data_IF_670760890909
#
_entry.id   IF_670760890909
#
_cell.length_a   1.000
_cell.length_b   1.000
_cell.length_c   1.000
_cell.angle_alpha   90.00
_cell.angle_beta   90.00
_cell.angle_gamma   90.00
#
_symmetry.space_group_name_H-M   'P 1'
#
loop_
_entity.id
_entity.type
_entity.pdbx_description
1 polymer ?
#
# COMPACT_ATOMS: atom_id res chain seq x y z
N UNK A 1 -7.93 10.34 1.97
CA UNK A 1 -8.39 8.94 2.44
C UNK A 1 -7.65 7.86 1.33
N UNK A 2 -7.06 6.93 1.69
CA UNK A 2 -6.52 5.73 0.88
C UNK A 2 -7.56 4.42 0.83
N UNK A 3 -7.56 3.62 0.20
CA UNK A 3 -8.14 2.73 -0.36
C UNK A 3 -7.42 1.59 -1.15
N UNK A 4 -8.36 0.35 -0.24
CA UNK A 4 -7.34 -0.76 -0.84
C UNK A 4 -7.39 -0.98 -2.64
N UNK A 5 -8.41 0.26 -3.18
CA UNK A 5 -8.55 0.35 -4.94
C UNK A 5 -6.94 1.00 -4.86
N UNK A 6 -6.55 1.88 -4.26
CA UNK A 6 -5.40 2.87 -4.59
C UNK A 6 -4.87 2.11 -5.49
N UNK A 7 -4.40 2.97 -6.30
CA UNK A 7 -2.97 2.79 -7.07
C UNK A 7 -1.43 2.88 -6.11
N UNK A 8 -1.12 2.08 -6.62
CA UNK A 8 0.55 2.45 -5.92
C UNK A 8 0.72 3.51 -6.30
N UNK A 9 1.21 3.93 -7.07
CA UNK A 9 1.89 5.38 -8.16
C UNK A 9 1.23 6.52 -7.08
N UNK A 10 0.00 6.43 -7.02
CA UNK A 10 -0.86 7.70 -6.29
C UNK A 10 -0.60 7.17 -4.82
N UNK A 11 -0.75 6.16 -4.47
CA UNK A 11 -0.48 5.80 -2.81
C UNK A 11 0.97 6.54 -2.42
N UNK A 12 2.11 6.72 -3.27
CA UNK A 12 3.36 6.95 -2.80
C UNK A 12 3.27 8.13 -3.05
N UNK A 13 2.21 9.29 -4.09
CA UNK A 13 2.21 10.62 -4.19
C UNK A 13 1.80 10.96 -3.01
N UNK A 14 0.80 10.38 -2.48
CA UNK A 14 0.41 10.85 -1.15
C UNK A 14 0.76 10.32 0.00
N UNK A 15 1.48 9.34 0.33
CA UNK A 15 2.20 8.99 1.57
C UNK A 15 3.59 8.66 0.61
N UNK A 16 4.75 9.44 1.07
CA UNK A 16 5.91 9.01 0.24
C UNK A 16 6.27 7.99 1.44
N UNK A 17 6.15 7.75 2.70
CA UNK A 17 6.28 6.56 3.36
C UNK A 17 5.69 5.10 3.15
N UNK A 18 4.84 4.73 1.96
CA UNK A 18 4.56 3.81 1.98
C UNK A 18 5.23 3.46 1.34
N UNK A 19 6.17 3.31 0.64
CA UNK A 19 7.10 2.07 -0.33
C UNK A 19 7.51 1.59 0.82
N UNK A 20 8.12 2.40 1.90
CA UNK A 20 9.14 1.69 3.31
C UNK A 20 8.20 0.52 3.61
N UNK A 21 6.81 1.61 4.23
CA UNK A 21 6.06 0.31 4.76
C UNK A 21 5.21 -0.78 3.98
N UNK A 22 5.53 -0.57 2.62
CA UNK A 22 5.32 -1.86 2.34
C UNK A 22 5.99 -3.08 1.77
N UNK A 23 7.72 -2.22 2.17
CA UNK A 23 8.93 -2.90 1.65
C UNK A 23 9.26 -4.10 2.79
N UNK A 24 8.47 -3.38 3.87
CA UNK A 24 9.20 -3.96 5.35
C UNK A 24 8.04 -5.30 5.63
N UNK A 25 6.59 -5.14 4.82
CA UNK A 25 6.11 -6.36 4.96
C UNK A 25 5.83 -7.54 3.86
N UNK A 26 7.20 -7.08 2.80
CA UNK A 26 7.73 -8.01 1.54
C UNK A 26 6.46 -7.65 0.68
N UNK A 27 5.99 -6.47 1.01
CA UNK A 27 5.30 -5.88 -0.69
C UNK A 27 5.98 -5.29 -1.40
N UNK A 28 6.86 -6.23 -2.33
CA UNK A 28 7.70 -5.72 -3.19
C UNK A 28 7.11 -4.69 -4.30
N UNK A 29 7.21 -3.80 -4.41
CA UNK A 29 6.76 -2.53 -5.45
C UNK A 29 7.62 -2.32 -6.70
N UNK A 30 8.77 -2.78 -5.96
CA UNK A 30 9.23 -3.01 -7.91
C UNK A 30 10.34 -4.27 -7.76
N UNK A 31 9.85 -4.64 -9.22
CA UNK A 31 10.69 -6.15 -9.69
C UNK A 31 11.57 -5.12 -10.94
N UNK A 32 12.57 -5.96 -11.07
CA UNK A 32 13.54 -5.43 -11.73
C UNK A 32 13.45 -4.48 -13.14
N UNK A 33 13.50 -3.39 -12.41
CA UNK A 33 13.09 -2.12 -13.95
C UNK A 33 11.73 -1.80 -13.70
N UNK A 34 10.54 -2.65 -13.68
CA UNK A 34 9.37 -2.11 -14.24
C UNK A 34 8.46 -2.06 -12.74
N UNK A 35 7.76 -0.92 -12.69
CA UNK A 35 7.08 -0.90 -11.49
C UNK A 35 5.95 -1.74 -11.78
N UNK A 36 5.35 -2.28 -10.53
CA UNK A 36 4.32 -3.25 -10.56
C UNK A 36 3.14 -2.17 -10.48
N UNK A 37 2.47 -1.99 -11.83
CA UNK A 37 1.44 -0.73 -12.26
C UNK A 37 -0.02 -1.68 -11.55
N UNK A 38 -0.54 -1.49 -10.36
CA UNK A 38 -1.78 -2.26 -9.88
C UNK A 38 -2.13 -1.59 -8.46
N UNK A 39 -3.42 -2.36 -8.26
CA UNK A 39 -3.76 -1.39 -6.84
C UNK A 39 -3.06 -1.72 -5.63
N UNK A 40 -2.99 -1.15 -4.49
CA UNK A 40 -2.52 -1.94 -3.88
C UNK A 40 -3.23 -3.31 -2.74
N UNK A 41 -4.47 -3.60 -3.09
CA UNK A 41 -5.20 -4.86 -3.09
C UNK A 41 -4.36 -6.13 -3.77
N UNK A 42 -4.13 -5.39 -5.05
CA UNK A 42 -3.53 -6.42 -6.26
C UNK A 42 -2.43 -7.05 -5.63
N UNK A 43 -1.45 -6.08 -5.77
CA UNK A 43 -0.06 -6.38 -4.95
C UNK A 43 0.14 -6.98 -3.49
N UNK A 44 -0.76 -6.57 -2.50
CA UNK A 44 -0.96 -7.61 -1.67
C UNK A 44 -1.79 -9.01 -1.91
N UNK A 45 -2.70 -9.09 -2.72
CA UNK A 45 -2.90 -10.69 -2.90
C UNK A 45 -1.82 -11.52 -3.68
N UNK A 46 -1.35 -11.04 -4.43
CA UNK A 46 -0.16 -11.27 -5.21
C UNK A 46 0.80 -11.74 -4.09
N UNK A 47 1.05 -11.53 -3.09
CA UNK A 47 1.90 -11.72 -1.84
C UNK A 47 1.24 -12.98 -0.97
N UNK A 48 0.30 -13.39 -0.87
CA UNK A 48 -0.82 -14.15 -0.26
C UNK A 48 -1.68 -13.25 0.64
N UNK A 49 -1.88 -11.78 0.93
CA UNK A 49 -2.19 -11.60 2.11
C UNK A 49 -3.98 -11.58 2.33
N UNK A 50 -4.87 -11.86 3.28
CA UNK A 50 -6.32 -11.50 2.92
C UNK A 50 -6.42 -10.53 2.95
N UNK A 51 -8.07 -10.26 2.71
CA UNK A 51 -8.63 -9.14 2.72
C UNK A 51 -8.86 -8.17 3.76
N UNK A 52 -8.74 -9.23 5.16
CA UNK A 52 -8.66 -8.20 6.46
C UNK A 52 -7.19 -8.05 6.60
N UNK A 53 -6.41 -8.53 6.33
CA UNK A 53 -4.74 -7.77 5.77
C UNK A 53 -4.68 -7.09 5.80
N UNK A 54 -4.85 -6.32 3.78
CA UNK A 54 -5.15 -5.30 3.55
C UNK A 54 -5.69 -4.44 4.21
N UNK A 55 -7.61 -5.16 4.26
CA UNK A 55 -8.02 -3.86 5.17
C UNK A 55 -6.86 -2.92 6.29
N UNK A 56 -6.34 -4.07 7.17
CA UNK A 56 -5.69 -3.30 8.54
C UNK A 56 -4.08 -2.60 7.44
N UNK A 57 -4.04 -2.88 6.70
CA UNK A 57 -2.46 -2.52 5.98
C UNK A 57 -3.46 -0.98 5.33
N UNK A 58 -4.24 -0.43 4.85
CA UNK A 58 -5.10 0.68 4.28
C UNK A 58 -5.23 1.26 5.27
N UNK A 59 -5.92 0.63 6.78
CA UNK A 59 -6.31 1.55 7.83
C UNK A 59 -4.52 2.07 8.42
N UNK A 60 -3.42 1.37 8.74
CA UNK A 60 -2.37 1.75 8.70
C UNK A 60 -1.57 2.68 8.06
N UNK A 61 -2.11 2.33 6.82
CA UNK A 61 -1.73 3.64 5.93
C UNK A 61 -2.35 5.33 5.55
N UNK A 62 -3.76 5.07 6.16
CA UNK A 62 -4.65 6.17 6.12
C UNK A 62 -3.68 6.77 7.59
N UNK A 63 -3.79 6.02 8.71
CA UNK A 63 -2.90 6.71 10.01
C UNK A 63 -1.73 7.18 9.76
N UNK A 64 -1.06 6.47 8.62
CA UNK A 64 0.20 7.45 8.41
C UNK A 64 0.57 8.61 7.17
N UNK A 65 -0.68 8.70 6.61
CA UNK A 65 -1.00 9.88 5.84
C UNK A 65 -0.89 11.06 6.64
N UNK A 66 -1.04 11.15 7.89
CA UNK A 66 -1.81 11.83 8.53
C UNK A 66 -3.18 12.77 9.02
N UNK A 67 -4.13 11.84 8.26
CA UNK A 67 -4.89 10.99 8.83
C UNK A 67 -5.35 10.42 10.00
N UNK A 68 -5.03 11.11 11.30
CA UNK A 68 -5.36 10.93 12.38
C UNK A 68 -6.43 12.21 12.83
N UNK A 69 -7.28 11.65 13.01
CA UNK A 69 -8.55 12.12 13.36
C UNK A 69 -8.43 13.03 14.54
N UNK A 70 -8.83 14.33 15.22
CA UNK A 70 -8.81 14.69 16.09
C UNK A 70 -9.90 13.76 17.14
#
# INVERSE_FOLDING_TARGET
MITKEIYIEDLIKEVPGAVAFLMERGIKCIACGEPIWGTLEDAAKEKGFSDAEIDRIVQELNQLSGEQAS
#
